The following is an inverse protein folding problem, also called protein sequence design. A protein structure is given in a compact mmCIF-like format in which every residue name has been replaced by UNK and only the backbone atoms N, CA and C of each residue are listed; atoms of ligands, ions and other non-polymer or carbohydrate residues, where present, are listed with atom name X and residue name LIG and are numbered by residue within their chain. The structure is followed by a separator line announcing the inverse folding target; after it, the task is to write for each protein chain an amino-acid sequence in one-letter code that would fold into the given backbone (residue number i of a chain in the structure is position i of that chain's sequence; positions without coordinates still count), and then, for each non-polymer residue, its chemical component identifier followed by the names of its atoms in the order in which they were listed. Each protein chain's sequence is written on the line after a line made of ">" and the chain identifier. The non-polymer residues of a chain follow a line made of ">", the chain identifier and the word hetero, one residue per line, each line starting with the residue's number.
data_IF_773015540650
#
_entry.id   IF_773015540650
#
_cell.length_a   1.000
_cell.length_b   1.000
_cell.length_c   1.000
_cell.angle_alpha   90.00
_cell.angle_beta   90.00
_cell.angle_gamma   90.00
#
_symmetry.space_group_name_H-M   'P 1'
#
loop_
_entity.id
_entity.type
_entity.pdbx_description
1 polymer ?
#
# COMPACT_ATOMS: atom_id res chain seq x y z
N UNK A 1 -47.11 26.52 69.05
CA UNK A 1 -47.83 27.34 68.47
C UNK A 1 -46.88 28.30 67.92
N UNK A 2 -47.76 28.50 66.10
CA UNK A 2 -47.49 29.38 65.37
C UNK A 2 -46.06 30.15 65.14
N UNK A 3 -46.10 29.48 63.81
CA UNK A 3 -45.49 30.48 62.92
C UNK A 3 -45.34 32.20 62.70
N UNK A 4 -43.89 32.36 62.31
CA UNK A 4 -43.83 33.11 61.07
C UNK A 4 -42.25 33.90 61.19
N UNK A 5 -41.60 33.27 60.18
CA UNK A 5 -41.00 34.62 58.66
C UNK A 5 -41.08 36.04 59.15
N UNK A 6 -39.69 36.46 58.91
CA UNK A 6 -39.28 36.86 57.64
C UNK A 6 -37.67 37.46 57.59
N UNK A 7 -36.99 37.19 56.29
CA UNK A 7 -35.53 37.91 55.98
C UNK A 7 -35.67 39.32 55.76
N UNK A 8 -34.01 39.80 56.30
CA UNK A 8 -33.26 40.47 55.35
C UNK A 8 -31.96 40.73 55.75
N UNK A 9 -31.19 40.56 54.60
CA UNK A 9 -29.77 41.00 54.19
C UNK A 9 -28.81 41.97 54.40
N UNK A 10 -27.55 41.84 55.52
CA UNK A 10 -26.93 43.04 55.08
C UNK A 10 -25.45 42.78 55.06
N UNK A 11 -24.49 44.05 54.39
CA UNK A 11 -23.62 43.24 53.62
C UNK A 11 -21.50 43.40 54.30
N UNK A 12 -21.11 42.37 54.10
CA UNK A 12 -19.16 42.89 53.83
C UNK A 12 -18.39 43.14 54.81
N UNK A 13 -17.06 42.86 55.70
CA UNK A 13 -16.20 43.60 56.09
C UNK A 13 -14.92 42.63 55.33
N UNK A 14 -14.36 43.30 54.76
CA UNK A 14 -12.99 42.79 53.81
C UNK A 14 -11.93 42.19 55.07
N UNK A 15 -10.85 41.14 54.43
CA UNK A 15 -9.73 40.69 54.90
C UNK A 15 -8.75 40.57 53.26
N UNK A 16 -7.05 40.81 54.12
CA UNK A 16 -6.38 41.56 53.33
C UNK A 16 -5.41 40.91 52.03
N UNK A 17 -5.34 41.40 51.43
CA UNK A 17 -4.79 40.69 49.96
C UNK A 17 -3.17 40.78 50.46
N UNK A 18 -2.79 38.75 50.59
CA UNK A 18 -1.43 37.95 50.24
C UNK A 18 -1.25 38.56 48.78
N UNK A 19 -0.22 39.01 48.31
CA UNK A 19 -0.05 38.26 47.07
C UNK A 19 1.14 36.81 46.90
N UNK A 20 0.36 35.93 46.67
CA UNK A 20 1.00 35.14 45.79
C UNK A 20 1.36 35.12 44.44
N UNK A 21 2.68 35.40 44.14
CA UNK A 21 3.72 35.01 43.07
C UNK A 21 3.50 33.94 42.54
N UNK A 22 2.06 33.37 41.32
CA UNK A 22 2.65 32.33 40.64
C UNK A 22 3.16 32.28 39.88
N UNK A 23 4.39 31.58 39.78
CA UNK A 23 5.65 31.35 39.09
C UNK A 23 5.01 30.07 38.31
N UNK A 24 4.34 30.63 36.70
CA UNK A 24 4.24 30.02 35.75
C UNK A 24 5.11 29.43 34.99
N UNK A 25 5.81 27.92 35.62
CA UNK A 25 6.50 27.31 35.03
C UNK A 25 5.67 26.92 33.39
N UNK A 26 6.30 27.56 32.83
CA UNK A 26 6.16 27.12 31.00
C UNK A 26 6.99 25.78 30.90
N UNK A 27 6.89 24.87 31.03
CA UNK A 27 7.09 23.78 30.66
C UNK A 27 7.29 23.93 29.12
N UNK A 28 8.55 23.99 28.21
CA UNK A 28 8.69 23.90 26.93
C UNK A 28 9.00 22.30 26.64
N UNK A 29 7.70 22.24 25.96
CA UNK A 29 7.66 20.47 25.11
C UNK A 29 8.71 21.29 23.88
N UNK A 30 9.91 20.49 24.82
CA UNK A 30 11.12 19.86 23.28
C UNK A 30 10.20 18.94 22.56
N UNK A 31 9.15 19.93 21.28
CA UNK A 31 9.13 18.40 20.46
C UNK A 31 10.64 17.86 20.21
N UNK A 32 10.87 16.77 20.14
CA UNK A 32 11.80 16.08 20.02
C UNK A 32 11.50 15.25 18.40
N UNK A 33 11.86 16.51 17.77
CA UNK A 33 11.53 16.00 16.20
C UNK A 33 11.81 14.46 15.93
N UNK A 34 11.14 13.37 15.97
CA UNK A 34 11.28 11.91 15.78
C UNK A 34 12.32 11.93 14.59
N UNK A 35 13.35 11.51 14.91
CA UNK A 35 14.37 10.94 13.93
C UNK A 35 13.53 9.94 13.29
N UNK A 36 13.30 9.91 11.43
CA UNK A 36 12.88 9.76 10.50
C UNK A 36 13.37 7.78 10.95
N UNK A 37 12.22 7.48 10.72
CA UNK A 37 12.26 5.91 11.24
C UNK A 37 13.47 5.13 9.85
N UNK A 38 14.52 4.99 10.10
CA UNK A 38 15.29 4.32 9.31
C UNK A 38 15.17 3.53 7.99
N UNK A 39 15.33 3.75 6.81
CA UNK A 39 14.32 3.30 6.18
C UNK A 39 14.88 1.56 5.83
N UNK A 40 13.59 0.66 5.85
CA UNK A 40 14.13 -0.49 5.77
C UNK A 40 15.08 -1.33 4.98
N UNK A 41 16.58 -1.47 4.74
CA UNK A 41 17.19 -2.06 3.61
C UNK A 41 16.68 -2.27 2.79
N UNK A 42 15.06 -3.56 2.75
CA UNK A 42 14.49 -3.87 1.95
C UNK A 42 12.99 -3.59 2.11
N UNK A 43 12.79 -2.52 2.00
CA UNK A 43 11.31 -2.02 1.60
C UNK A 43 10.71 -3.02 0.25
N UNK A 44 9.38 -2.81 0.17
CA UNK A 44 8.67 -3.41 -0.65
C UNK A 44 8.36 -2.39 -1.93
N UNK A 45 9.03 -0.89 -2.16
CA UNK A 45 9.15 -0.07 -2.59
C UNK A 45 10.33 -0.46 -3.84
N UNK A 46 11.50 -0.56 -2.47
CA UNK A 46 13.01 -1.43 -3.27
C UNK A 46 12.89 -2.65 -4.21
N UNK A 47 12.06 -3.46 -3.69
CA UNK A 47 12.24 -4.59 -4.28
C UNK A 47 11.05 -4.37 -5.57
N UNK A 48 10.42 -3.22 -5.60
CA UNK A 48 9.50 -2.98 -6.96
C UNK A 48 10.31 -2.28 -8.06
N UNK A 49 11.53 -1.60 -7.26
CA UNK A 49 12.64 -0.95 -8.53
C UNK A 49 13.19 -1.83 -8.82
N UNK A 50 14.03 -2.69 -8.17
CA UNK A 50 14.57 -3.98 -8.23
C UNK A 50 14.27 -4.56 -9.23
N UNK A 51 12.48 -5.07 -9.40
CA UNK A 51 11.92 -5.88 -10.38
C UNK A 51 11.75 -4.76 -11.75
N UNK A 52 11.83 -3.98 -11.78
CA UNK A 52 11.56 -2.88 -12.41
C UNK A 52 12.96 -3.01 -13.32
N UNK A 53 14.02 -2.64 -12.78
CA UNK A 53 15.31 -2.65 -13.46
C UNK A 53 15.55 -3.83 -14.62
N UNK A 54 15.36 -5.37 -13.44
CA UNK A 54 15.07 -6.47 -14.16
C UNK A 54 14.65 -6.74 -15.38
N UNK A 55 13.31 -6.08 -15.36
CA UNK A 55 12.41 -6.46 -16.45
C UNK A 55 12.92 -5.80 -17.68
N UNK A 56 13.66 -3.89 -17.39
CA UNK A 56 13.97 -3.69 -18.02
C UNK A 56 14.96 -2.68 -18.35
N UNK A 57 16.24 -3.67 -18.67
CA UNK A 57 17.38 -3.28 -18.58
C UNK A 57 18.18 -2.30 -19.31
N UNK A 58 17.23 -1.48 -20.00
CA UNK A 58 17.75 -0.38 -20.55
C UNK A 58 17.53 0.93 -19.55
N UNK A 59 17.05 0.81 -18.84
CA UNK A 59 16.50 1.83 -17.82
C UNK A 59 18.12 1.62 -16.94
N UNK A 60 18.71 3.16 -16.44
CA UNK A 60 19.66 3.65 -15.74
C UNK A 60 19.18 4.34 -14.36
N UNK A 61 18.36 4.89 -14.19
CA UNK A 61 17.36 4.82 -13.08
C UNK A 61 15.80 4.85 -12.85
N UNK A 62 15.70 4.04 -11.64
CA UNK A 62 14.54 4.32 -11.31
C UNK A 62 14.50 4.88 -9.88
N UNK A 63 13.48 5.59 -10.14
CA UNK A 63 13.32 6.58 -8.70
C UNK A 63 11.98 6.68 -7.89
N UNK A 64 12.01 6.14 -6.64
CA UNK A 64 10.34 6.47 -6.01
C UNK A 64 10.68 7.54 -5.23
N UNK A 65 10.10 8.97 -5.56
CA UNK A 65 10.23 9.79 -4.37
C UNK A 65 8.57 10.13 -3.80
N UNK A 66 8.63 9.95 -2.64
CA UNK A 66 7.34 9.85 -1.64
C UNK A 66 7.01 10.47 -0.31
N UNK A 67 6.10 11.10 0.26
CA UNK A 67 6.12 11.16 1.61
C UNK A 67 5.64 10.23 2.52
N UNK A 68 7.03 9.55 3.12
CA UNK A 68 6.72 8.72 4.20
C UNK A 68 5.33 8.75 5.16
N UNK A 69 4.50 8.44 5.50
CA UNK A 69 3.66 8.47 6.54
C UNK A 69 4.24 8.84 7.85
N UNK A 70 3.11 9.97 8.26
CA UNK A 70 4.03 11.00 9.62
C UNK A 70 5.26 11.36 8.91
N UNK A 71 5.63 11.80 7.63
CA UNK A 71 6.91 12.70 7.59
C UNK A 71 6.35 13.69 6.93
N UNK A 72 6.75 15.21 6.94
CA UNK A 72 6.74 15.94 6.87
C UNK A 72 6.85 16.06 4.89
N UNK A 73 8.42 16.09 4.98
CA UNK A 73 9.21 15.58 3.75
C UNK A 73 8.98 14.60 2.52
N UNK A 74 8.74 15.25 1.54
CA UNK A 74 9.14 14.06 0.23
C UNK A 74 10.40 13.75 -0.12
N UNK A 75 11.02 12.22 -0.28
CA UNK A 75 12.16 12.05 -0.13
C UNK A 75 12.00 10.65 -0.95
N UNK A 76 13.59 10.66 -1.83
CA UNK A 76 13.55 9.27 -2.31
C UNK A 76 13.55 7.93 -1.10
N UNK A 77 12.45 7.03 -1.28
CA UNK A 77 11.98 5.73 -0.60
C UNK A 77 13.01 4.39 -1.27
N UNK A 78 12.95 4.95 -2.76
CA UNK A 78 13.71 3.58 -3.22
C UNK A 78 14.26 3.77 -4.71
N UNK A 79 15.27 3.22 -4.76
CA UNK A 79 15.94 3.39 -5.84
C UNK A 79 17.47 3.05 -6.30
N UNK A 80 17.53 2.18 -8.16
CA UNK A 80 18.39 1.41 -8.34
C UNK A 80 19.77 2.40 -8.51
N UNK A 81 20.52 3.95 -8.22
CA UNK A 81 21.18 4.29 -7.76
C UNK A 81 21.38 5.39 -6.58
N UNK A 82 20.76 4.63 -5.82
CA UNK A 82 20.91 5.20 -4.05
C UNK A 82 19.97 6.45 -3.56
N UNK A 83 20.79 7.63 -2.90
CA UNK A 83 20.24 8.77 -2.65
C UNK A 83 19.01 8.24 -1.53
N UNK A 84 18.63 7.63 -1.05
CA UNK A 84 17.60 7.06 -0.10
C UNK A 84 17.29 8.09 0.96
N UNK A 85 16.30 8.92 1.39
CA UNK A 85 16.10 10.53 2.03
C UNK A 85 15.93 11.33 1.25
N UNK A 86 17.10 11.56 0.20
CA UNK A 86 17.43 12.64 -0.52
C UNK A 86 15.92 13.33 -0.81
N UNK A 87 15.67 14.77 -0.19
CA UNK A 87 14.42 15.78 -0.95
C UNK A 87 13.75 15.49 -1.87
N UNK A 88 13.01 15.27 -2.33
CA UNK A 88 12.10 15.78 -3.92
C UNK A 88 12.41 17.45 -4.12
N UNK A 89 12.71 17.85 -5.25
CA UNK A 89 12.99 18.98 -6.22
C UNK A 89 11.55 19.48 -6.20
N UNK A 90 11.75 20.71 -6.62
CA UNK A 90 10.35 21.49 -7.37
C UNK A 90 9.96 21.09 -8.29
N UNK A 91 10.19 19.85 -9.23
CA UNK A 91 10.08 19.43 -10.31
C UNK A 91 9.25 18.11 -10.19
N UNK A 92 9.76 17.33 -9.05
CA UNK A 92 8.99 16.20 -8.38
C UNK A 92 7.83 16.38 -7.34
N UNK A 93 8.21 17.35 -6.79
CA UNK A 93 6.27 18.08 -6.60
C UNK A 93 5.81 18.65 -7.30
N UNK A 94 5.54 18.81 -8.81
CA UNK A 94 5.12 19.66 -9.53
C UNK A 94 4.42 18.36 -10.51
N UNK A 95 5.03 17.35 -10.51
CA UNK A 95 4.79 16.23 -10.99
C UNK A 95 3.37 15.79 -10.02
N UNK A 96 3.92 15.39 -8.70
CA UNK A 96 2.87 15.23 -7.51
C UNK A 96 1.20 16.02 -7.80
N UNK A 97 1.89 17.41 -7.61
CA UNK A 97 0.59 18.33 -7.16
C UNK A 97 -0.36 18.64 -8.74
N UNK A 98 -0.22 18.21 -9.52
CA UNK A 98 -0.54 18.28 -11.08
C UNK A 98 -0.93 17.31 -11.74
N UNK A 99 -0.17 16.30 -11.32
CA UNK A 99 -0.38 15.12 -12.20
C UNK A 99 0.10 14.41 -13.72
N UNK A 100 1.02 15.64 -13.93
CA UNK A 100 1.53 15.62 -15.26
C UNK A 100 2.55 14.91 -15.47
N UNK A 101 2.91 14.59 -16.23
CA UNK A 101 3.79 13.82 -16.37
C UNK A 101 5.14 15.48 -16.67
N UNK A 102 6.56 15.07 -16.70
CA UNK A 102 7.55 15.80 -17.15
C UNK A 102 8.64 15.19 -18.04
N UNK A 103 9.62 15.75 -18.83
CA UNK A 103 10.55 14.97 -19.68
C UNK A 103 11.33 15.91 -19.63
N UNK A 104 12.39 15.55 -19.08
CA UNK A 104 13.65 16.46 -19.01
C UNK A 104 14.80 15.53 -19.84
N UNK A 105 15.72 16.34 -20.01
CA UNK A 105 17.02 16.17 -21.13
C UNK A 105 18.23 16.30 -20.54
N UNK A 106 19.24 15.76 -20.71
CA UNK A 106 20.43 15.98 -19.93
C UNK A 106 20.90 17.11 -20.82
N UNK A 107 22.51 18.14 -20.05
CA UNK A 107 23.22 18.83 -21.38
C UNK A 107 23.99 17.81 -22.63
N UNK A 108 23.06 17.92 -23.57
CA UNK A 108 23.86 16.95 -24.81
C UNK A 108 22.92 16.18 -25.40
N UNK A 109 21.53 16.23 -24.68
CA UNK A 109 20.46 15.01 -25.37
C UNK A 109 20.96 13.78 -25.40
N UNK A 110 22.02 13.08 -24.45
CA UNK A 110 22.24 12.06 -24.39
C UNK A 110 20.94 11.04 -23.03
N UNK A 111 20.61 11.85 -22.44
CA UNK A 111 19.60 11.15 -21.64
C UNK A 111 18.22 11.83 -21.91
N UNK A 112 18.07 10.97 -21.46
CA UNK A 112 15.72 11.11 -21.21
C UNK A 112 15.49 10.98 -19.64
N UNK A 113 14.74 11.18 -18.83
CA UNK A 113 14.42 11.34 -17.67
C UNK A 113 12.18 11.63 -18.25
N UNK A 114 12.03 10.76 -17.65
CA UNK A 114 10.40 10.65 -17.46
C UNK A 114 9.92 10.78 -16.31
N UNK A 115 9.48 12.22 -15.90
CA UNK A 115 8.72 11.92 -14.28
C UNK A 115 7.32 11.66 -14.63
N UNK A 116 6.69 10.84 -13.79
CA UNK A 116 5.12 10.61 -13.89
C UNK A 116 4.75 10.28 -12.28
N UNK A 117 3.26 11.38 -12.16
CA UNK A 117 2.87 10.71 -10.82
C UNK A 117 3.19 9.28 -10.43
N UNK A 118 3.38 8.85 -9.23
CA UNK A 118 3.26 7.36 -9.01
C UNK A 118 1.24 6.71 -8.50
N UNK A 119 1.53 6.12 -8.89
CA UNK A 119 -0.61 5.59 -8.57
C UNK A 119 -0.27 4.23 -7.60
N UNK A 120 -1.30 4.61 -7.00
CA UNK A 120 -1.44 3.08 -6.19
C UNK A 120 -2.34 2.60 -6.91
N UNK A 121 -2.79 1.17 -6.21
CA UNK A 121 -4.03 0.07 -7.21
C UNK A 121 -5.41 1.11 -7.41
N UNK A 122 -5.75 2.36 -6.86
CA UNK A 122 -7.22 2.43 -6.56
C UNK A 122 -6.63 4.33 -7.49
N UNK A 123 -5.26 4.24 -8.39
CA UNK A 123 -5.30 5.28 -9.07
C UNK A 123 -4.81 6.47 -8.44
N UNK A 124 -4.79 6.82 -7.12
CA UNK A 124 -4.60 8.16 -6.10
C UNK A 124 -2.88 7.87 -6.37
N UNK A 125 -2.05 9.37 -6.67
CA UNK A 125 -1.42 10.03 -6.83
C UNK A 125 -0.40 9.58 -5.01
N UNK A 126 0.47 8.73 -4.86
CA UNK A 126 0.63 8.52 -3.64
C UNK A 126 2.87 9.36 -3.70
N UNK A 127 3.02 10.18 -4.91
CA UNK A 127 4.65 10.08 -4.81
C UNK A 127 4.89 10.27 -6.70
N UNK A 128 6.00 10.70 -7.23
CA UNK A 128 6.83 10.86 -8.36
C UNK A 128 7.47 9.84 -8.87
N UNK A 129 7.07 9.19 -9.85
CA UNK A 129 8.53 7.93 -10.31
C UNK A 129 9.16 8.59 -11.38
N UNK A 130 10.67 8.34 -11.40
CA UNK A 130 11.69 9.60 -12.16
C UNK A 130 12.36 8.14 -13.15
N UNK A 131 12.02 7.92 -14.07
CA UNK A 131 12.68 6.69 -14.97
C UNK A 131 13.99 7.37 -16.04
N UNK A 132 14.81 7.08 -16.07
CA UNK A 132 15.96 7.41 -17.08
C UNK A 132 16.24 6.71 -18.00
N UNK A 133 16.46 6.96 -19.40
CA UNK A 133 16.80 6.20 -20.04
C UNK A 133 18.53 7.09 -20.93
N UNK A 134 19.17 5.84 -21.71
CA UNK A 134 20.34 6.80 -22.94
C UNK A 134 19.12 6.99 -24.01
N UNK A 135 19.52 8.37 -24.32
CA UNK A 135 18.44 8.69 -25.48
C UNK A 135 19.45 8.68 -27.00
N UNK A 136 18.94 7.77 -27.72
CA UNK A 136 19.57 7.51 -28.94
C UNK A 136 19.57 8.78 -30.12
N UNK A 137 20.69 8.93 -30.93
CA UNK A 137 20.43 10.35 -32.00
C UNK A 137 19.11 10.08 -33.06
N UNK A 138 18.01 10.57 -32.48
CA UNK A 138 17.28 10.85 -33.72
C UNK A 138 16.02 9.88 -32.76
N UNK A 139 15.90 9.79 -31.49
CA UNK A 139 14.90 9.06 -30.32
C UNK A 139 13.69 9.76 -30.43
N UNK A 140 12.74 8.91 -30.24
CA UNK A 140 11.26 9.54 -30.02
C UNK A 140 11.37 9.63 -28.36
N UNK A 141 10.94 11.43 -28.49
CA UNK A 141 10.45 11.39 -26.81
C UNK A 141 9.17 10.74 -26.42
N UNK A 142 7.87 10.61 -27.67
CA UNK A 142 6.45 9.96 -27.39
C UNK A 142 6.56 8.66 -27.19
N UNK A 143 7.67 7.81 -27.83
CA UNK A 143 7.90 6.52 -27.56
C UNK A 143 8.56 6.19 -26.07
N UNK A 144 9.38 6.86 -25.31
CA UNK A 144 10.14 6.90 -24.13
C UNK A 144 8.92 6.85 -22.57
N UNK A 145 7.85 8.27 -23.36
CA UNK A 145 6.57 8.52 -22.53
C UNK A 145 5.83 7.10 -22.73
N UNK A 146 5.63 6.98 -23.57
CA UNK A 146 4.46 5.63 -23.40
C UNK A 146 4.98 4.61 -22.99
N UNK A 147 6.59 4.18 -23.08
CA UNK A 147 6.72 2.67 -22.57
C UNK A 147 6.76 3.20 -21.16
N UNK A 148 7.44 4.72 -20.48
CA UNK A 148 7.18 5.14 -19.39
C UNK A 148 5.53 5.19 -18.15
N UNK A 149 4.51 5.50 -19.10
CA UNK A 149 3.51 4.62 -18.80
C UNK A 149 3.24 3.52 -18.81
N UNK A 150 3.34 2.91 -19.34
CA UNK A 150 3.18 1.35 -19.15
C UNK A 150 4.20 0.85 -18.01
N UNK A 151 5.42 1.55 -17.79
CA UNK A 151 6.07 1.08 -16.47
C UNK A 151 4.83 1.30 -15.07
N UNK A 152 4.68 2.88 -15.48
CA UNK A 152 3.96 3.21 -14.32
C UNK A 152 2.45 2.27 -13.97
N UNK A 153 2.13 2.16 -14.72
CA UNK A 153 0.42 1.42 -14.33
C UNK A 153 1.22 -0.50 -14.26
N UNK A 154 1.96 -0.71 -14.55
CA UNK A 154 2.59 -1.79 -14.32
C UNK A 154 2.57 -1.83 -12.68
N UNK A 155 3.20 -0.98 -12.33
CA UNK A 155 3.88 -0.87 -10.68
C UNK A 155 2.34 -0.27 -10.16
N UNK A 156 1.48 0.22 -10.31
CA UNK A 156 0.40 0.82 -10.07
C UNK A 156 -0.85 -0.64 -9.35
N UNK A 157 -0.63 -1.34 -10.51
CA UNK A 157 -1.26 -2.71 -9.81
C UNK A 157 -0.33 -3.40 -9.03
N UNK A 158 0.27 -3.42 -8.56
CA UNK A 158 1.21 -3.76 -7.81
C UNK A 158 1.31 -3.27 -6.32
N UNK A 159 1.27 -1.37 -6.10
CA UNK A 159 1.48 -0.86 -5.06
C UNK A 159 -0.38 -0.63 -4.83
N UNK A 160 -0.52 -1.29 -3.15
CA UNK A 160 -2.03 -1.38 -2.17
C UNK A 160 -2.09 -0.11 -1.84
N UNK A 161 -1.23 0.51 -1.45
CA UNK A 161 -1.37 1.56 -0.72
C UNK A 161 -0.32 2.91 -0.29
N UNK A 162 0.13 3.67 -0.71
CA UNK A 162 1.40 4.46 0.20
C UNK A 162 2.12 3.48 1.21
N UNK A 163 0.83 3.20 2.32
CA UNK A 163 2.07 2.75 3.40
C UNK A 163 2.65 0.98 3.30
N UNK A 164 1.71 0.52 2.55
CA UNK A 164 2.71 -0.80 1.27
C UNK A 164 3.91 -0.33 1.05
N UNK A 165 4.65 0.49 0.25
CA UNK A 165 5.39 0.71 0.00
C UNK A 165 6.47 0.99 1.48
N UNK A 166 6.65 1.02 2.25
CA UNK A 166 7.07 0.74 3.65
C UNK A 166 7.28 0.05 3.88
N UNK A 167 6.26 -1.27 3.85
CA UNK A 167 6.68 -2.16 4.31
C UNK A 167 8.01 -2.88 4.04
N UNK A 168 8.46 -4.43 5.07
CA UNK A 168 9.40 -5.17 4.85
C UNK A 168 8.99 -5.92 3.93
N UNK A 169 10.48 -6.09 3.05
CA UNK A 169 10.19 -7.38 1.82
C UNK A 169 10.60 -8.52 1.83
N UNK A 170 10.77 -9.27 1.99
CA UNK A 170 9.78 -10.02 2.61
C UNK A 170 8.67 -9.51 3.80
N UNK A 171 7.57 -9.55 4.09
CA UNK A 171 7.01 -8.95 4.97
C UNK A 171 7.38 -9.51 6.44
N UNK A 172 7.29 -11.14 6.66
CA UNK A 172 8.01 -11.71 7.94
C UNK A 172 9.25 -12.09 7.09
N UNK A 173 10.38 -12.00 7.76
CA UNK A 173 12.05 -12.70 7.69
C UNK A 173 11.83 -13.80 7.20
N UNK A 174 12.68 -14.44 6.78
CA UNK A 174 12.85 -15.72 5.62
C UNK A 174 11.85 -16.56 5.56
N UNK A 175 10.41 -15.83 5.10
CA UNK A 175 9.28 -16.38 4.66
C UNK A 175 9.85 -16.31 2.66
N UNK A 176 9.57 -17.29 2.18
CA UNK A 176 9.57 -17.45 0.65
C UNK A 176 8.99 -16.39 -0.23
N UNK A 177 9.28 -15.84 -1.36
CA UNK A 177 8.40 -15.37 -1.90
C UNK A 177 8.00 -15.61 -3.46
N UNK A 178 8.01 -17.06 -3.52
CA UNK A 178 8.20 -18.52 -4.43
C UNK A 178 7.33 -19.17 -3.76
N UNK A 179 6.44 -19.03 -3.16
CA UNK A 179 5.52 -19.50 -2.59
C UNK A 179 4.40 -20.56 -4.18
N UNK A 180 3.80 -21.29 -3.81
CA UNK A 180 3.09 -21.96 -4.66
C UNK A 180 2.11 -21.40 -4.92
N UNK A 181 1.13 -20.42 -3.95
CA UNK A 181 0.68 -19.65 -3.16
C UNK A 181 0.95 -18.70 -4.38
N UNK A 182 1.74 -17.81 -4.68
CA UNK A 182 2.59 -16.76 -5.38
C UNK A 182 2.20 -17.12 -6.84
N UNK A 183 2.88 -18.19 -6.85
CA UNK A 183 2.16 -18.71 -8.44
C UNK A 183 0.99 -18.75 -8.98
N UNK A 184 0.29 -19.32 -8.12
CA UNK A 184 -1.16 -19.71 -8.24
C UNK A 184 -1.73 -17.55 -8.55
N UNK A 185 -1.24 -16.77 -7.43
CA UNK A 185 -1.41 -15.17 -7.46
C UNK A 185 -1.48 -15.43 -9.49
N UNK A 186 -0.31 -15.02 -9.95
CA UNK A 186 0.49 -14.99 -10.91
C UNK A 186 -0.33 -16.03 -11.90
N UNK A 187 -0.79 -16.84 -11.87
CA UNK A 187 -1.59 -17.25 -12.99
C UNK A 187 -3.08 -16.95 -13.17
N UNK A 188 -3.39 -16.68 -12.16
CA UNK A 188 -4.29 -16.04 -11.69
C UNK A 188 -4.90 -14.67 -12.52
N UNK A 189 -3.82 -14.00 -12.30
CA UNK A 189 -3.46 -12.84 -13.26
C UNK A 189 -3.62 -12.44 -14.28
N UNK A 190 -2.80 -13.47 -15.12
CA UNK A 190 -2.67 -13.76 -16.54
C UNK A 190 -3.80 -13.58 -17.21
N UNK A 191 -5.28 -14.75 -16.15
CA UNK A 191 -6.29 -15.31 -16.97
C UNK A 191 -7.41 -14.07 -16.47
N UNK A 192 -7.16 -13.23 -15.67
CA UNK A 192 -8.19 -12.68 -14.85
C UNK A 192 -7.53 -11.02 -14.70
N UNK A 193 -7.29 -10.39 -15.92
CA UNK A 193 -6.75 -9.18 -15.98
C UNK A 193 -7.49 -8.28 -15.47
N UNK A 194 -9.30 -8.12 -15.04
CA UNK A 194 -10.02 -6.94 -14.23
C UNK A 194 -9.42 -7.22 -13.40
N UNK A 195 -9.14 -8.22 -12.25
CA UNK A 195 -8.23 -8.49 -11.37
C UNK A 195 -7.30 -7.13 -11.10
N UNK A 196 -7.44 -6.20 -10.00
CA UNK A 196 -6.49 -5.51 -9.50
C UNK A 196 -5.82 -5.50 -8.58
N UNK A 197 -6.90 -6.22 -7.37
CA UNK A 197 -6.06 -7.10 -6.05
C UNK A 197 -6.63 -8.12 -5.83
N UNK A 198 -5.02 -9.43 -5.23
CA UNK A 198 -5.22 -10.76 -5.69
C UNK A 198 -4.69 -10.99 -4.05
N UNK A 199 -5.07 -11.67 -2.88
CA UNK A 199 -4.12 -11.87 -2.04
C UNK A 199 -4.77 -13.39 -1.23
N UNK A 200 -4.06 -14.53 -1.04
CA UNK A 200 -4.45 -16.13 -0.83
C UNK A 200 -3.43 -16.34 0.71
N UNK A 201 -4.26 -16.59 1.30
CA UNK A 201 -3.73 -16.58 2.70
C UNK A 201 -4.41 -18.35 3.22
N UNK A 202 -2.90 -18.96 3.91
CA UNK A 202 -3.72 -20.26 4.22
C UNK A 202 -3.10 -20.42 5.63
N UNK A 203 -2.96 -21.74 5.96
CA UNK A 203 -2.89 -22.48 7.22
C UNK A 203 -1.65 -22.80 7.05
N UNK A 204 -0.23 -22.19 7.79
CA UNK A 204 1.40 -23.10 7.84
C UNK A 204 0.85 -23.71 8.47
N UNK A 205 1.73 -24.83 8.58
CA UNK A 205 2.32 -26.10 9.37
C UNK A 205 3.55 -25.54 9.96
N UNK A 206 4.05 -26.56 11.29
CA UNK A 206 3.21 -26.87 11.87
C UNK A 206 2.20 -26.16 13.01
N UNK A 207 2.58 -25.09 13.06
CA UNK A 207 1.79 -23.83 13.70
C UNK A 207 0.20 -23.72 13.78
N UNK A 208 -0.38 -23.76 12.54
CA UNK A 208 -1.64 -23.84 11.84
C UNK A 208 -1.75 -22.39 12.07
N UNK A 209 -0.98 -21.35 11.48
CA UNK A 209 -1.25 -19.38 11.42
C UNK A 209 -1.58 -19.40 9.83
N UNK A 210 -2.97 -18.59 9.91
CA UNK A 210 -3.09 -18.51 9.04
C UNK A 210 -2.10 -16.72 8.38
N UNK A 211 -1.55 -17.12 6.91
CA UNK A 211 -0.13 -16.15 6.85
C UNK A 211 -0.58 -15.78 5.04
N UNK A 212 -0.55 -14.17 4.85
CA UNK A 212 -0.67 -14.33 3.39
C UNK A 212 0.26 -14.99 2.88
N UNK A 213 0.51 -16.09 1.87
CA UNK A 213 1.45 -16.71 1.09
C UNK A 213 1.57 -16.51 -0.35
N UNK A 214 0.90 -15.65 -1.07
CA UNK A 214 0.61 -15.30 -1.96
C UNK A 214 -0.11 -13.97 -2.23
N UNK A 215 0.50 -12.57 -3.27
CA UNK A 215 -0.58 -11.39 -3.06
C UNK A 215 0.08 -10.93 -4.47
N UNK A 216 -0.85 -9.74 -4.87
CA UNK A 216 -0.46 -8.81 -5.54
C UNK A 216 0.55 -7.66 -5.23
N UNK A 217 0.47 -7.51 -4.22
CA UNK A 217 1.36 -6.57 -3.08
C UNK A 217 2.40 -6.25 -2.46
N UNK A 218 2.69 -7.82 -2.16
CA UNK A 218 4.07 -8.06 -1.40
C UNK A 218 3.28 -8.84 -0.06
N UNK A 219 3.27 -8.33 1.32
CA UNK A 219 3.37 -8.99 2.35
C UNK A 219 3.27 -10.12 2.82
N UNK A 220 3.95 -10.66 2.21
CA UNK A 220 4.68 -12.12 1.95
C UNK A 220 4.95 -12.57 3.74
N UNK A 221 4.11 -13.72 4.26
CA UNK A 221 4.29 -13.90 5.83
C UNK A 221 3.36 -13.04 6.89
N UNK A 222 2.91 -11.65 6.65
CA UNK A 222 1.95 -11.46 7.43
C UNK A 222 1.00 -12.12 7.95
N UNK A 223 0.94 -12.30 9.14
CA UNK A 223 -0.19 -12.92 9.65
C UNK A 223 -1.99 -12.36 9.75
N UNK A 224 -2.15 -13.06 9.43
CA UNK A 224 -4.26 -12.56 9.33
C UNK A 224 -4.51 -12.02 11.00
N UNK A 225 -5.03 -10.44 10.37
CA UNK A 225 -5.62 -10.09 12.27
C UNK A 225 -6.95 -10.73 12.05
N UNK A 226 -7.76 -9.81 12.96
CA UNK A 226 -9.21 -10.35 13.39
C UNK A 226 -10.31 -10.27 12.01
N UNK A 227 -10.07 -9.23 10.86
CA UNK A 227 -10.68 -9.34 9.90
C UNK A 227 -10.70 -10.45 9.23
N UNK A 228 -8.93 -10.55 9.16
CA UNK A 228 -9.07 -11.62 8.18
C UNK A 228 -9.58 -13.09 8.46
N UNK A 229 -9.60 -13.39 10.00
CA UNK A 229 -10.07 -14.52 10.65
C UNK A 229 -11.40 -14.49 10.26
N UNK A 230 -12.32 -13.44 10.24
CA UNK A 230 -13.90 -13.65 10.25
C UNK A 230 -14.00 -14.15 9.14
N UNK A 231 -13.42 -14.15 7.83
CA UNK A 231 -13.78 -14.60 6.91
C UNK A 231 -13.93 -16.38 6.69
N UNK A 232 -13.20 -17.17 7.46
CA UNK A 232 -13.09 -18.47 7.30
C UNK A 232 -14.64 -18.93 8.19
N UNK A 233 -15.08 -18.32 8.69
CA UNK A 233 -16.64 -18.85 9.45
C UNK A 233 -17.65 -18.68 8.60
N UNK A 234 -17.47 -17.60 7.21
CA UNK A 234 -18.51 -17.48 6.45
C UNK A 234 -18.99 -18.63 5.54
N UNK A 235 -20.20 -18.25 5.36
CA UNK A 235 -20.76 -19.05 4.49
C UNK A 235 -21.29 -17.70 2.65
N UNK A 236 -21.53 -16.57 3.23
CA UNK A 236 -21.47 -15.60 1.84
C UNK A 236 -20.22 -14.68 2.06
N UNK A 237 -19.58 -14.34 0.59
CA UNK A 237 -19.06 -13.45 0.85
C UNK A 237 -18.65 -11.93 1.82
N UNK A 238 -18.06 -11.75 2.07
CA UNK A 238 -17.63 -10.66 2.67
C UNK A 238 -17.31 -9.28 1.72
N UNK A 239 -17.79 -8.03 1.29
CA UNK A 239 -17.61 -7.61 0.29
C UNK A 239 -17.50 -5.94 0.95
N UNK A 240 -16.77 -4.79 0.60
CA UNK A 240 -16.40 -3.65 0.60
C UNK A 240 -16.56 -2.94 -0.34
N UNK A 241 -15.81 -1.85 0.09
CA UNK A 241 -15.64 -0.30 -1.11
C UNK A 241 -14.68 0.50 -0.53
N UNK A 242 -13.04 0.19 -1.27
CA UNK A 242 -11.99 0.64 -0.87
C UNK A 242 -11.89 1.81 -1.16
N UNK A 243 -10.65 2.63 -1.04
CA UNK A 243 -9.30 3.46 -1.88
C UNK A 243 -10.53 4.49 -2.70
N UNK A 244 -11.38 5.23 -1.32
CA UNK A 244 -12.06 6.78 -1.65
C UNK A 244 -13.28 5.95 -2.79
N UNK A 245 -13.83 5.13 -2.83
CA UNK A 245 -14.61 4.35 -3.91
C UNK A 245 -14.35 4.05 -5.42
N UNK A 246 -13.19 4.03 -5.07
CA UNK A 246 -12.17 3.21 -6.40
C UNK A 246 -11.81 1.89 -6.75
N UNK A 247 -12.00 1.16 -5.11
CA UNK A 247 -11.97 -0.02 -5.94
C UNK A 247 -12.94 -1.12 -4.49
N UNK A 248 -13.89 -2.16 -5.24
CA UNK A 248 -14.50 -3.34 -4.85
C UNK A 248 -13.62 -4.49 -4.49
N UNK A 249 -13.54 -4.52 -3.45
CA UNK A 249 -13.32 -5.59 -2.26
C UNK A 249 -14.24 -7.58 -2.51
N UNK A 250 -13.75 -8.09 -2.65
CA UNK A 250 -14.29 -9.40 -2.23
C UNK A 250 -13.35 -10.33 -1.03
N UNK A 251 -13.80 -10.80 0.00
CA UNK A 251 -13.04 -12.03 0.78
C UNK A 251 -14.10 -13.03 0.81
N UNK A 252 -13.32 -14.06 0.53
CA UNK A 252 -13.74 -15.66 0.36
C UNK A 252 -13.22 -16.75 1.35
N UNK A 253 -13.42 -17.43 1.92
CA UNK A 253 -13.06 -18.99 2.64
C UNK A 253 -12.76 -19.65 1.39
N UNK A 254 -11.58 -19.86 1.09
CA UNK A 254 -10.90 -21.09 0.30
C UNK A 254 -11.41 -22.18 1.70
N UNK A 255 -11.99 -23.55 0.90
CA UNK A 255 -12.53 -24.84 1.45
C UNK A 255 -11.92 -25.72 0.75
N UNK A 256 -11.23 -27.02 1.52
CA UNK A 256 -11.03 -28.28 1.12
C UNK A 256 -11.99 -28.97 0.28
N UNK A 257 -11.47 -30.09 -0.19
CA UNK A 257 -12.94 -31.39 -1.05
C UNK A 257 -13.93 -31.35 0.40
N UNK A 258 -13.80 -31.25 2.07
CA UNK A 258 -14.56 -31.90 2.72
C UNK A 258 -15.42 -30.24 3.22
N UNK A 259 -15.31 -29.41 2.87
CA UNK A 259 -15.91 -28.10 2.60
C UNK A 259 -15.35 -27.45 4.26
N UNK A 260 -14.25 -27.53 4.47
CA UNK A 260 -13.65 -27.08 5.87
C UNK A 260 -12.85 -26.01 4.73
N UNK A 261 -12.78 -24.58 5.58
CA UNK A 261 -12.09 -23.43 5.40
C UNK A 261 -10.58 -23.66 5.82
N UNK A 262 -9.52 -23.64 4.97
CA UNK A 262 -8.16 -24.07 4.94
C UNK A 262 -7.41 -22.60 4.30
N UNK A 263 -8.21 -21.46 4.24
CA UNK A 263 -7.45 -20.55 3.81
C UNK A 263 -8.59 -19.32 3.73
N UNK A 264 -8.20 -17.96 3.12
CA UNK A 264 -8.66 -16.98 2.25
C UNK A 264 -8.10 -16.52 1.60
N UNK A 265 -9.09 -15.81 0.44
CA UNK A 265 -8.97 -15.24 -0.91
C UNK A 265 -9.51 -13.76 -0.19
N UNK A 266 -8.82 -12.49 -0.81
CA UNK A 266 -9.07 -11.07 -1.29
C UNK A 266 -9.03 -11.32 -2.63
N UNK A 267 -10.41 -10.80 -3.52
CA UNK A 267 -10.16 -10.17 -5.08
C UNK A 267 -10.53 -8.82 -5.20
N UNK A 268 -9.81 -7.80 -5.47
CA UNK A 268 -10.66 -6.86 -6.02
C UNK A 268 -10.50 -6.24 -7.16
N UNK A 269 -11.45 -5.41 -7.88
CA UNK A 269 -11.48 -4.91 -8.82
C UNK A 269 -11.48 -3.66 -8.78
N UNK A 270 -11.13 -2.45 -9.89
CA UNK A 270 -11.38 -1.24 -10.11
C UNK A 270 -12.93 -1.04 -9.87
N UNK A 271 -13.29 0.39 -9.61
CA UNK A 271 -14.51 0.23 -8.77
C UNK A 271 -15.31 2.31 -9.54
N UNK A 272 -16.26 1.76 -9.69
CA UNK A 272 -16.63 3.28 -10.07
C UNK A 272 -18.04 3.55 -10.24
N UNK A 273 -18.82 4.40 -10.78
CA UNK A 273 -20.49 4.84 -10.76
C UNK A 273 -20.62 4.07 -11.63
N UNK A 274 -21.65 3.28 -11.62
CA UNK A 274 -22.39 1.68 -12.04
C UNK A 274 -22.28 0.93 -12.37
N UNK A 275 -21.11 0.58 -11.71
CA UNK A 275 -20.60 -0.86 -11.94
C UNK A 275 -21.70 -1.74 -10.69
N UNK A 276 -21.99 -3.26 -11.50
CA UNK A 276 -22.59 -3.72 -10.47
C UNK A 276 -22.13 -4.84 -9.17
N UNK A 277 -21.72 -4.42 -7.99
CA UNK A 277 -21.83 -5.03 -6.99
C UNK A 277 -21.93 -6.53 -7.09
N UNK A 278 -23.01 -6.93 -7.82
CA UNK A 278 -23.37 -8.30 -7.85
C UNK A 278 -22.71 -8.74 -9.09
N UNK A 279 -22.10 -8.58 -9.90
CA UNK A 279 -21.76 -9.33 -10.90
C UNK A 279 -20.38 -9.18 -10.36
N UNK A 280 -19.54 -8.47 -9.99
CA UNK A 280 -18.06 -8.44 -9.52
C UNK A 280 -18.15 -9.49 -8.40
N UNK A 281 -19.38 -9.77 -7.73
CA UNK A 281 -18.93 -10.86 -6.61
C UNK A 281 -19.42 -12.05 -7.31
N UNK A 282 -19.67 -12.18 -8.00
CA UNK A 282 -19.89 -13.63 -8.80
C UNK A 282 -18.34 -13.99 -9.51
N UNK A 283 -18.02 -13.03 -10.29
CA UNK A 283 -16.45 -13.13 -11.19
C UNK A 283 -15.89 -13.47 -9.85
N UNK A 284 -15.54 -12.71 -8.71
CA UNK A 284 -14.25 -13.45 -7.59
C UNK A 284 -14.97 -14.96 -7.05
N UNK A 285 -16.36 -15.24 -6.68
CA UNK A 285 -16.69 -16.45 -6.69
C UNK A 285 -16.56 -17.38 -7.77
N UNK A 286 -16.28 -17.08 -8.91
CA UNK A 286 -15.56 -17.94 -10.01
C UNK A 286 -14.35 -18.52 -9.86
N UNK A 287 -13.23 -17.86 -9.57
CA UNK A 287 -12.47 -17.16 -9.72
C UNK A 287 -11.80 -17.64 -8.79
N UNK A 288 -12.46 -17.84 -7.02
CA UNK A 288 -12.41 -18.66 -5.73
C UNK A 288 -12.51 -19.97 -6.06
N UNK A 289 -13.64 -20.74 -6.77
CA UNK A 289 -14.02 -21.49 -7.29
C UNK A 289 -12.91 -22.61 -8.19
N UNK A 290 -12.24 -22.05 -8.87
CA UNK A 290 -11.35 -22.27 -10.44
C UNK A 290 -9.86 -22.18 -8.82
N UNK A 291 -9.57 -21.47 -8.40
CA UNK A 291 -8.30 -21.57 -7.44
C UNK A 291 -8.24 -22.67 -6.11
N UNK A 292 -9.61 -22.87 -5.75
CA UNK A 292 -9.52 -24.12 -5.04
C UNK A 292 -9.76 -25.45 -5.67
N UNK A 293 -10.24 -25.23 -7.07
CA UNK A 293 -9.64 -26.67 -7.89
C UNK A 293 -8.78 -27.02 -7.99
N UNK A 294 -7.61 -25.99 -8.53
CA UNK A 294 -6.17 -25.99 -8.10
C UNK A 294 -5.43 -26.38 -6.85
N UNK A 295 -5.38 -25.72 -6.09
CA UNK A 295 -5.35 -26.08 -4.74
C UNK A 295 -5.50 -27.11 -4.13
N UNK A 296 -6.75 -27.75 -4.48
CA UNK A 296 -7.10 -29.28 -3.93
C UNK A 296 -6.27 -30.34 -5.02
N UNK A 297 -5.65 -30.04 -5.98
CA UNK A 297 -4.66 -30.84 -6.64
C UNK A 297 -3.30 -30.66 -6.26
N UNK A 298 -2.70 -29.62 -5.23
CA UNK A 298 -1.65 -29.53 -4.92
C UNK A 298 -1.26 -28.65 -3.51
N UNK A 299 -1.95 -29.44 -2.54
CA UNK A 299 -1.97 -28.51 -1.10
C UNK A 299 -1.16 -27.74 -0.86
N UNK A 300 -0.07 -28.10 -0.54
CA UNK A 300 1.08 -27.36 -0.37
C UNK A 300 1.73 -25.90 -0.61
N UNK A 301 0.74 -25.16 -0.36
CA UNK A 301 0.68 -23.75 -0.60
C UNK A 301 1.91 -23.41 -0.27
N UNK A 302 2.58 -23.38 0.71
CA UNK A 302 3.71 -22.74 1.18
C UNK A 302 5.16 -23.03 0.54
N UNK A 303 5.18 -24.49 -0.08
CA UNK A 303 6.03 -25.08 -0.38
C UNK A 303 6.96 -23.78 -1.68
N UNK A 304 7.70 -24.40 -2.11
CA UNK A 304 8.26 -23.61 -3.09
C UNK A 304 8.20 -23.87 -4.48
N UNK A 305 7.88 -22.99 -5.43
CA UNK A 305 7.12 -23.31 -6.69
C UNK A 305 7.86 -22.60 -7.78
N UNK A 306 9.23 -22.84 -8.48
CA UNK A 306 10.23 -21.73 -9.06
C UNK A 306 9.64 -21.49 -10.21
#
# INVERSE_FOLDING_TARGET
>A
MMTHKTSAQALAKRVPKCAIAAVALVAASVVQAQVPAAFPVKSYAQELVDRTVAQHPDLRAVVMHVTPPNAADNVIIASNIGRIGKAADADDLDVIATGKNRIAMDQGNKRIEIELPLHDVGGQTIGSLGLVWRYPVGGNHAEFERIAGVIRDALSRRILSLTNLMDPYPFAPLVTTKSRAQTLVEEALQRHPEVTVLALRAKVQPKGELVLLGSTFGRHGKKADADDMKVLDTTAPITGVYSNGKRFGVDLPIRNRSGIAVGTLNVGYAFGSGQDTKTLTTHALALRDELQTRIAATPALEEIDP
#
